data_IF_549785979027
#
_entry.id   IF_549785979027
#
_cell.length_a   1.000
_cell.length_b   1.000
_cell.length_c   1.000
_cell.angle_alpha   90.00
_cell.angle_beta   90.00
_cell.angle_gamma   90.00
#
_symmetry.space_group_name_H-M   'P 1'
#
loop_
_entity.id
_entity.type
_entity.pdbx_description
1 polymer ?
#
# COMPACT_ATOMS: atom_id res chain seq x y z
N UNK A 1 0.58 -3.23 21.10
CA UNK A 1 1.01 -1.70 19.98
C UNK A 1 2.23 -1.60 20.92
N UNK A 2 2.42 -1.13 21.74
CA UNK A 2 3.58 0.19 22.53
C UNK A 2 4.38 -1.73 22.88
N UNK A 3 3.86 -2.48 24.04
CA UNK A 3 5.01 -3.61 23.89
C UNK A 3 5.21 -4.63 22.98
N UNK A 4 4.62 -4.40 21.66
CA UNK A 4 4.87 -5.40 21.23
C UNK A 4 3.63 -5.57 20.20
N UNK A 5 3.90 -6.13 18.51
CA UNK A 5 2.56 -7.11 17.91
C UNK A 5 1.93 -7.63 18.64
N UNK A 6 0.32 -8.01 18.42
CA UNK A 6 -0.24 -9.27 19.43
C UNK A 6 -0.82 -9.59 18.57
N UNK A 7 -1.33 -9.25 17.13
CA UNK A 7 -1.61 -9.81 16.40
C UNK A 7 -1.90 -11.24 16.05
N UNK A 8 -2.87 -11.58 15.48
CA UNK A 8 -2.81 -13.30 15.36
C UNK A 8 -3.20 -13.49 14.31
N UNK A 9 -2.80 -14.23 13.24
CA UNK A 9 -3.03 -14.60 12.18
C UNK A 9 -3.96 -16.09 11.83
N UNK A 10 -5.37 -15.50 10.53
CA UNK A 10 -6.03 -16.57 10.81
C UNK A 10 -5.56 -17.72 10.07
N UNK A 11 -5.54 -19.44 10.88
CA UNK A 11 -4.94 -19.95 9.75
C UNK A 11 -5.67 -20.39 8.92
N UNK A 12 -7.18 -20.55 8.77
CA UNK A 12 -8.15 -21.08 7.81
C UNK A 12 -7.63 -20.60 6.52
N UNK A 13 -7.12 -19.28 6.24
CA UNK A 13 -7.02 -18.45 5.34
C UNK A 13 -5.97 -17.85 5.16
N UNK A 14 -4.81 -18.15 6.22
CA UNK A 14 -3.65 -17.27 6.59
C UNK A 14 -3.68 -15.65 5.80
N UNK A 15 -4.55 -14.96 6.05
CA UNK A 15 -4.73 -13.75 4.95
C UNK A 15 -4.60 -12.27 5.97
N UNK A 16 -5.66 -12.84 7.22
CA UNK A 16 -6.07 -11.66 7.84
C UNK A 16 -5.25 -11.83 9.22
N UNK A 17 -5.16 -10.72 9.59
CA UNK A 17 -4.79 -10.54 11.31
C UNK A 17 -5.40 -10.09 12.12
N UNK A 18 -6.22 -10.76 13.11
CA UNK A 18 -6.77 -10.33 14.09
C UNK A 18 -6.40 -9.54 15.11
N UNK A 19 -6.85 -8.47 15.75
CA UNK A 19 -6.39 -7.48 16.53
C UNK A 19 -7.81 -7.40 17.85
N UNK A 20 -7.65 -6.85 18.83
CA UNK A 20 -8.75 -6.59 19.74
C UNK A 20 -9.52 -5.14 19.12
N UNK A 21 -10.65 -4.63 19.43
CA UNK A 21 -11.44 -3.75 19.20
C UNK A 21 -11.90 -2.77 20.24
N UNK A 22 -11.63 -1.69 20.38
CA UNK A 22 -12.88 -1.24 21.31
C UNK A 22 -14.16 -1.24 21.35
N UNK A 23 -14.78 -1.85 20.39
CA UNK A 23 -16.72 -2.41 20.56
C UNK A 23 -17.04 -3.49 20.66
N UNK A 24 -15.95 -4.49 20.42
CA UNK A 24 -16.07 -5.97 20.03
C UNK A 24 -15.35 -6.74 21.04
N UNK A 25 -16.36 -6.92 22.23
CA UNK A 25 -15.08 -8.04 23.25
C UNK A 25 -14.84 -8.76 22.85
N UNK A 26 -16.15 -9.72 21.82
CA UNK A 26 -14.96 -10.72 21.33
C UNK A 26 -14.22 -10.92 20.61
N UNK A 27 -13.64 -10.24 20.07
CA UNK A 27 -12.40 -10.01 19.30
C UNK A 27 -10.98 -9.83 20.27
N UNK A 28 -11.43 -9.09 21.48
CA UNK A 28 -10.69 -10.11 22.93
C UNK A 28 -10.21 -10.84 23.13
N UNK A 29 -11.77 -11.57 23.66
CA UNK A 29 -11.92 -13.01 23.70
C UNK A 29 -11.43 -14.09 23.27
N UNK A 30 -11.67 -13.56 21.76
CA UNK A 30 -10.86 -14.64 20.78
C UNK A 30 -9.13 -14.84 20.53
N UNK A 31 -8.61 -13.69 21.13
CA UNK A 31 -7.55 -13.25 20.89
C UNK A 31 -6.59 -14.01 22.32
N UNK A 32 -7.43 -14.54 23.17
CA UNK A 32 -6.83 -14.57 24.23
C UNK A 32 -7.60 -15.87 24.85
N UNK A 33 -8.05 -16.89 23.60
CA UNK A 33 -8.45 -18.12 23.95
C UNK A 33 -7.14 -18.70 23.10
N UNK A 34 -6.71 -20.09 23.29
CA UNK A 34 -6.27 -20.67 22.37
C UNK A 34 -6.69 -21.72 21.38
N UNK A 35 -6.83 -20.15 20.04
CA UNK A 35 -7.83 -21.32 18.93
C UNK A 35 -6.88 -21.55 18.24
N UNK A 36 -7.27 -22.03 17.16
CA UNK A 36 -6.34 -22.34 15.54
C UNK A 36 -5.38 -20.99 14.91
N UNK A 37 -5.85 -20.10 15.53
CA UNK A 37 -5.05 -19.29 14.52
C UNK A 37 -3.53 -18.87 15.09
N UNK A 38 -2.56 -18.53 13.86
CA UNK A 38 -1.13 -18.64 14.71
C UNK A 38 -0.71 -17.02 15.40
N UNK A 39 0.32 -17.17 16.09
CA UNK A 39 0.86 -16.05 16.89
C UNK A 39 0.27 -16.35 18.55
N UNK A 40 -0.29 -16.58 18.52
CA UNK A 40 -1.22 -16.69 20.09
C UNK A 40 0.04 -16.80 21.29
N UNK A 41 1.03 -17.55 20.81
CA UNK A 41 2.19 -17.72 21.92
C UNK A 41 3.35 -16.28 21.82
N UNK A 42 2.96 -15.75 20.98
CA UNK A 42 3.65 -14.03 20.85
C UNK A 42 2.46 -13.24 21.75
N UNK A 43 1.05 -13.53 21.04
CA UNK A 43 0.07 -12.79 22.01
C UNK A 43 0.25 -12.83 23.44
N UNK A 44 0.41 -14.00 23.68
CA UNK A 44 0.89 -14.63 25.00
C UNK A 44 1.53 -13.67 25.57
N UNK A 45 2.90 -13.82 24.93
CA UNK A 45 4.62 -13.05 25.83
C UNK A 45 3.96 -11.99 25.99
N UNK A 46 3.43 -10.74 24.60
CA UNK A 46 3.05 -9.38 24.64
C UNK A 46 2.28 -9.13 25.66
N UNK A 47 1.18 -9.70 26.24
CA UNK A 47 0.27 -10.02 27.49
C UNK A 47 1.07 -9.70 28.78
N UNK A 48 2.13 -10.84 29.01
CA UNK A 48 2.75 -10.90 29.98
C UNK A 48 3.50 -9.90 30.15
N UNK A 49 4.09 -9.73 29.03
CA UNK A 49 5.19 -8.38 29.53
C UNK A 49 4.06 -7.22 29.08
N UNK A 50 3.01 -6.83 29.25
CA UNK A 50 2.71 -5.81 29.54
C UNK A 50 2.21 -5.80 31.13
N UNK A 51 1.47 -7.60 31.47
CA UNK A 51 1.09 -7.50 32.62
C UNK A 51 2.40 -7.40 33.69
N UNK A 52 3.60 -7.50 33.24
CA UNK A 52 4.38 -7.55 34.29
C UNK A 52 4.78 -5.67 34.49
N UNK A 53 4.45 -5.12 34.10
CA UNK A 53 4.55 -3.59 34.04
C UNK A 53 3.89 -2.36 34.75
N UNK A 54 2.62 -3.21 36.17
CA UNK A 54 2.34 -2.56 36.79
C UNK A 54 1.60 -4.16 37.75
N UNK A 55 1.34 -3.93 39.01
CA UNK A 55 0.37 -4.49 39.63
C UNK A 55 -0.94 -4.05 39.84
N UNK A 56 -1.30 -2.84 39.78
CA UNK A 56 -2.42 -2.21 39.12
C UNK A 56 -2.08 -1.08 38.02
N UNK A 57 -3.23 -2.01 36.39
CA UNK A 57 -3.25 -0.92 35.34
C UNK A 57 -4.56 0.32 35.71
N UNK A 58 -4.13 1.61 35.93
CA UNK A 58 -4.96 2.59 35.21
C UNK A 58 -4.74 3.21 33.95
N UNK A 59 -5.39 4.16 33.76
CA UNK A 59 -5.19 5.22 32.85
C UNK A 59 -3.81 5.65 32.45
N UNK A 60 -2.98 5.94 33.33
CA UNK A 60 -2.35 6.52 33.74
C UNK A 60 -1.06 6.12 33.22
N UNK A 61 -1.17 4.71 34.36
CA UNK A 61 -0.06 3.72 33.91
C UNK A 61 0.25 3.11 32.44
N UNK A 62 -1.35 2.83 31.85
CA UNK A 62 -1.24 2.77 30.40
C UNK A 62 -0.87 4.20 30.01
N UNK A 63 -1.34 4.87 29.93
CA UNK A 63 -0.53 6.44 29.07
C UNK A 63 0.83 6.46 28.83
N UNK A 64 1.72 5.83 30.39
CA UNK A 64 3.42 5.83 30.69
C UNK A 64 3.85 4.66 29.96
N UNK A 65 3.30 3.82 29.72
CA UNK A 65 3.58 2.66 28.46
C UNK A 65 3.97 3.67 27.16
N UNK A 66 2.53 3.75 27.33
CA UNK A 66 2.37 4.68 25.53
C UNK A 66 3.93 5.43 25.09
N UNK A 67 3.56 6.16 25.95
CA UNK A 67 4.55 7.59 26.28
C UNK A 67 6.31 7.03 26.00
N UNK A 68 6.78 5.89 26.63
CA UNK A 68 7.92 5.37 27.12
C UNK A 68 8.10 5.01 25.45
N UNK A 69 7.36 4.30 25.12
CA UNK A 69 7.49 3.51 23.48
C UNK A 69 7.51 4.66 22.80
N UNK A 70 6.95 5.43 22.92
CA UNK A 70 6.61 6.53 21.36
C UNK A 70 8.07 7.45 21.76
N UNK A 71 8.66 7.76 22.84
CA UNK A 71 9.93 8.62 23.35
C UNK A 71 10.86 7.31 23.01
N UNK A 72 11.33 6.27 23.03
CA UNK A 72 12.12 5.54 22.76
C UNK A 72 12.48 5.22 21.30
N UNK A 73 11.29 5.19 20.13
CA UNK A 73 11.50 5.40 18.75
C UNK A 73 11.84 6.95 19.01
N UNK A 74 11.44 7.99 19.31
CA UNK A 74 12.02 9.43 18.84
C UNK A 74 13.50 9.14 19.24
N UNK A 75 13.85 8.89 20.25
CA UNK A 75 15.58 8.59 20.80
C UNK A 75 16.47 7.97 19.59
N UNK A 76 16.17 7.04 19.56
CA UNK A 76 16.48 6.05 18.62
C UNK A 76 16.14 6.40 16.85
N UNK A 77 15.47 7.21 16.72
CA UNK A 77 15.09 7.75 15.06
C UNK A 77 14.54 6.09 14.36
N UNK A 78 13.80 5.42 15.53
CA UNK A 78 13.36 4.18 14.71
C UNK A 78 11.84 4.72 14.48
N UNK A 79 11.28 4.26 13.96
CA UNK A 79 9.63 4.91 13.31
C UNK A 79 8.76 3.81 12.61
N UNK A 80 8.63 2.70 13.31
CA UNK A 80 7.75 1.37 12.86
C UNK A 80 6.52 1.53 13.15
N UNK A 81 5.61 1.16 12.33
CA UNK A 81 4.27 1.27 11.55
C UNK A 81 3.50 1.36 12.99
N UNK A 82 3.90 0.85 14.15
CA UNK A 82 3.46 0.86 15.26
C UNK A 82 3.74 2.57 16.39
N UNK A 83 4.75 3.17 15.84
CA UNK A 83 4.80 3.95 16.81
C UNK A 83 3.88 5.01 16.00
N UNK A 84 3.74 5.28 14.66
CA UNK A 84 2.56 5.65 13.86
C UNK A 84 0.84 5.72 14.60
N UNK A 85 0.71 4.16 14.79
CA UNK A 85 -0.37 3.60 15.48
C UNK A 85 -0.87 4.48 16.46
N UNK A 86 0.29 4.23 17.68
CA UNK A 86 0.04 4.70 19.03
C UNK A 86 0.12 5.67 19.00
N UNK A 87 0.68 6.68 18.70
CA UNK A 87 0.89 8.25 18.72
C UNK A 87 -0.05 8.84 17.82
N UNK A 88 -0.40 8.80 16.93
CA UNK A 88 -1.25 9.62 16.22
C UNK A 88 -2.76 8.82 15.89
N UNK A 89 -3.75 9.48 16.45
CA UNK A 89 -5.33 9.13 16.34
C UNK A 89 -5.61 9.19 15.05
N UNK A 90 -5.32 10.07 14.22
CA UNK A 90 -5.94 10.69 13.23
C UNK A 90 -5.34 9.84 12.00
N UNK A 91 -3.63 8.85 12.23
CA UNK A 91 -3.60 7.76 11.56
C UNK A 91 -3.88 6.68 11.72
N UNK A 92 -4.84 6.27 12.76
CA UNK A 92 -5.23 5.44 13.39
C UNK A 92 -6.76 5.22 12.60
N UNK A 93 -7.30 6.47 12.33
CA UNK A 93 -8.52 6.49 12.13
C UNK A 93 -8.35 6.59 10.34
N UNK A 94 -7.44 7.12 9.93
CA UNK A 94 -7.05 7.09 8.54
C UNK A 94 -7.15 5.64 8.29
N UNK A 95 -6.03 4.78 9.02
CA UNK A 95 -5.89 3.22 8.78
C UNK A 95 -6.72 2.32 9.14
N UNK A 96 -7.63 2.60 9.67
CA UNK A 96 -9.32 2.04 9.81
C UNK A 96 -10.01 2.34 8.55
N UNK A 97 -10.37 3.70 8.50
CA UNK A 97 -11.06 3.92 7.14
C UNK A 97 -10.30 3.22 6.04
N UNK A 98 -9.37 3.70 5.68
CA UNK A 98 -8.91 3.26 4.12
C UNK A 98 -9.00 1.51 4.34
N UNK A 99 -8.55 0.53 5.38
CA UNK A 99 -8.83 -0.52 5.53
C UNK A 99 -10.13 -1.09 5.38
N UNK A 100 -11.05 -0.22 5.84
CA UNK A 100 -12.41 -0.75 5.64
C UNK A 100 -12.88 -0.47 4.11
N UNK A 101 -12.75 0.29 3.59
CA UNK A 101 -12.64 0.97 1.91
C UNK A 101 -12.07 0.00 0.95
N UNK A 102 -10.84 -0.29 1.56
CA UNK A 102 -10.12 -1.61 0.56
C UNK A 102 -10.65 -2.77 1.14
N UNK A 103 -11.12 -3.19 2.62
CA UNK A 103 -11.74 -5.00 2.62
C UNK A 103 -13.07 -4.88 2.14
N UNK A 104 -13.24 -3.65 2.29
CA UNK A 104 -15.13 -3.39 1.61
C UNK A 104 -15.02 -3.59 -0.06
N UNK A 105 -13.82 -3.72 -0.90
CA UNK A 105 -13.94 -4.08 -2.05
C UNK A 105 -13.75 -5.38 -2.21
N UNK A 106 -14.43 -6.00 -1.91
CA UNK A 106 -14.89 -7.71 -2.16
C UNK A 106 -14.01 -7.88 -3.45
N UNK A 107 -14.47 -7.28 -4.58
CA UNK A 107 -14.17 -7.96 -6.36
C UNK A 107 -12.02 -7.98 -5.52
N UNK A 108 -11.93 -6.71 -5.52
CA UNK A 108 -10.48 -6.24 -5.41
C UNK A 108 -9.50 -7.05 -4.43
N UNK A 109 -9.92 -7.54 -3.33
CA UNK A 109 -9.55 -8.28 -2.23
C UNK A 109 -9.88 -9.85 -3.19
N UNK A 110 -10.91 -10.34 -3.81
CA UNK A 110 -11.04 -11.73 -4.07
C UNK A 110 -10.16 -11.57 -5.62
N UNK A 111 -9.39 -10.59 -6.11
CA UNK A 111 -8.62 -10.79 -6.97
C UNK A 111 -7.44 -10.68 -6.91
N UNK A 112 -6.74 -9.67 -5.77
CA UNK A 112 -5.34 -10.46 -4.94
C UNK A 112 -5.43 -11.50 -4.05
N UNK A 113 -6.44 -11.47 -3.54
CA UNK A 113 -6.58 -13.20 -2.82
C UNK A 113 -6.24 -14.55 -4.34
N UNK A 114 -6.52 -14.12 -5.59
CA UNK A 114 -6.44 -15.12 -6.38
C UNK A 114 -5.09 -14.81 -7.23
N UNK A 115 -4.64 -13.43 -7.43
CA UNK A 115 -3.63 -13.28 -7.75
C UNK A 115 -2.12 -13.98 -7.62
N UNK A 116 -1.46 -14.88 -8.32
CA UNK A 116 -0.17 -15.56 -8.52
C UNK A 116 0.77 -14.76 -7.34
N UNK A 117 0.57 -13.36 -8.08
CA UNK A 117 1.66 -12.65 -7.68
C UNK A 117 0.80 -11.01 -7.73
N UNK A 118 1.73 -10.51 -6.28
CA UNK A 118 0.71 -9.11 -5.60
C UNK A 118 1.86 -8.30 -5.33
N UNK A 119 2.63 -7.26 -5.81
CA UNK A 119 3.73 -6.10 -5.84
C UNK A 119 3.07 -5.06 -4.99
N UNK A 120 3.16 -5.07 -3.83
CA UNK A 120 3.71 -3.45 -3.35
C UNK A 120 4.44 -3.04 -3.52
N UNK A 121 3.92 -1.63 -3.75
CA UNK A 121 5.84 -0.33 -3.58
C UNK A 121 6.10 -1.51 -5.08
N UNK A 122 6.16 -1.54 -6.18
CA UNK A 122 7.28 -2.33 -6.93
C UNK A 122 8.30 -1.66 -7.55
N UNK A 123 9.37 -1.67 -7.20
CA UNK A 123 10.52 -0.82 -7.93
C UNK A 123 11.19 -1.67 -9.41
N UNK A 124 10.73 -0.34 -9.81
CA UNK A 124 11.83 -0.58 -11.26
C UNK A 124 13.07 0.24 -11.71
N UNK A 125 14.00 0.34 -12.30
CA UNK A 125 15.00 0.95 -12.71
C UNK A 125 15.78 0.01 -14.00
N UNK A 126 15.87 0.52 -15.30
CA UNK A 126 16.49 -0.26 -16.49
C UNK A 126 16.88 0.97 -17.42
N UNK A 127 18.01 1.17 -18.12
CA UNK A 127 18.13 1.78 -19.18
C UNK A 127 17.05 1.54 -20.84
N UNK A 128 16.76 1.91 -21.32
CA UNK A 128 16.19 2.11 -22.74
C UNK A 128 16.74 2.92 -23.98
N UNK A 129 16.46 2.77 -24.94
CA UNK A 129 17.18 3.37 -26.30
C UNK A 129 16.37 3.22 -27.39
N UNK A 130 17.03 3.90 -28.71
CA UNK A 130 16.55 3.59 -29.93
C UNK A 130 15.19 3.14 -29.88
N UNK A 131 14.71 2.13 -30.85
CA UNK A 131 13.16 1.42 -30.99
C UNK A 131 12.54 1.10 -29.79
N UNK A 132 12.87 0.65 -28.35
CA UNK A 132 12.09 0.61 -27.61
C UNK A 132 11.43 1.94 -27.07
N UNK A 133 12.91 2.89 -26.54
CA UNK A 133 12.25 4.42 -26.00
C UNK A 133 11.46 4.65 -27.01
N UNK A 134 11.66 4.96 -28.67
CA UNK A 134 10.60 5.39 -29.43
C UNK A 134 9.46 5.17 -29.44
N UNK A 135 9.16 3.71 -28.96
CA UNK A 135 7.78 3.38 -29.35
C UNK A 135 6.97 3.66 -27.26
N UNK A 136 7.96 3.54 -26.49
CA UNK A 136 7.36 3.93 -24.81
C UNK A 136 7.10 5.55 -25.42
N UNK A 137 8.22 6.32 -25.81
CA UNK A 137 8.07 7.88 -26.46
C UNK A 137 6.09 7.68 -26.93
N UNK A 138 6.10 7.23 -27.65
CA UNK A 138 5.11 7.51 -28.61
C UNK A 138 3.67 7.45 -27.86
N UNK A 139 4.02 6.73 -26.95
CA UNK A 139 2.72 6.10 -26.09
C UNK A 139 2.16 7.35 -24.86
N UNK A 140 3.65 7.90 -24.65
CA UNK A 140 3.58 9.03 -23.64
C UNK A 140 2.86 10.53 -24.26
N UNK A 141 3.22 10.55 -25.70
CA UNK A 141 3.32 11.67 -26.49
C UNK A 141 1.61 12.18 -26.11
N UNK A 142 0.90 11.50 -26.31
CA UNK A 142 -0.60 11.95 -26.35
C UNK A 142 -1.39 12.37 -24.72
N UNK A 143 -0.17 11.97 -23.86
CA UNK A 143 -0.83 11.78 -22.45
C UNK A 143 -0.19 12.84 -21.00
N UNK A 144 0.76 13.36 -21.74
CA UNK A 144 1.41 14.19 -21.27
C UNK A 144 1.42 15.60 -21.19
N UNK A 145 0.81 16.81 -20.73
CA UNK A 145 1.59 17.91 -21.27
C UNK A 145 2.24 18.54 -22.21
N UNK A 146 1.87 19.17 -22.81
CA UNK A 146 3.12 19.48 -24.32
C UNK A 146 4.46 19.72 -24.24
N UNK A 147 4.42 20.75 -23.57
CA UNK A 147 5.89 21.51 -22.55
C UNK A 147 6.50 20.36 -21.67
N UNK A 148 5.82 19.06 -21.02
CA UNK A 148 6.79 18.05 -20.54
C UNK A 148 7.39 16.85 -21.44
N UNK A 149 6.68 16.80 -22.39
CA UNK A 149 6.80 15.56 -23.57
C UNK A 149 7.79 16.21 -24.10
N UNK A 150 8.50 17.58 -24.70
CA UNK A 150 9.24 18.15 -25.39
C UNK A 150 10.97 18.18 -24.65
N UNK A 151 10.74 17.89 -23.43
CA UNK A 151 12.08 17.70 -22.40
C UNK A 151 12.04 16.65 -21.99
N UNK A 152 11.12 15.17 -22.38
CA UNK A 152 11.83 14.25 -22.50
C UNK A 152 12.20 13.53 -23.58
N UNK A 153 11.96 14.29 -24.62
CA UNK A 153 13.28 13.60 -26.03
C UNK A 153 14.69 14.21 -25.65
N UNK A 154 15.24 12.88 -26.09
CA UNK A 154 16.63 13.06 -25.89
C UNK A 154 16.73 13.26 -27.37
N UNK A 155 17.84 14.56 -27.61
CA UNK A 155 18.06 14.62 -28.94
C UNK A 155 18.66 14.09 -30.15
N UNK A 156 19.50 12.82 -29.50
CA UNK A 156 20.03 11.53 -29.83
C UNK A 156 19.19 10.35 -29.92
N UNK A 157 18.49 9.44 -31.14
CA UNK A 157 17.58 8.52 -30.61
C UNK A 157 19.01 7.44 -30.24
N UNK A 158 20.37 7.47 -30.60
CA UNK A 158 21.12 6.83 -29.68
C UNK A 158 21.45 6.99 -28.27
N UNK A 159 20.87 7.86 -27.57
CA UNK A 159 21.10 8.09 -26.20
C UNK A 159 19.95 6.94 -25.56
N UNK A 160 20.97 6.45 -24.27
CA UNK A 160 20.29 5.88 -23.27
C UNK A 160 19.69 6.92 -22.50
N UNK A 161 18.10 6.17 -22.20
CA UNK A 161 17.46 6.73 -21.05
C UNK A 161 17.29 6.02 -19.81
N UNK A 162 17.51 6.47 -18.58
CA UNK A 162 17.30 5.82 -17.51
C UNK A 162 15.72 6.23 -17.34
N UNK A 163 14.84 5.05 -17.00
CA UNK A 163 14.09 4.80 -16.38
C UNK A 163 13.68 4.18 -14.88
N UNK A 164 13.80 5.03 -14.23
CA UNK A 164 13.56 4.07 -12.66
C UNK A 164 12.01 5.13 -11.95
N UNK A 165 11.48 4.06 -10.92
CA UNK A 165 10.39 4.54 -10.19
C UNK A 165 9.95 3.37 -9.51
N UNK A 166 8.34 3.56 -8.62
CA UNK A 166 8.02 2.68 -8.08
C UNK A 166 5.99 2.82 -8.23
N UNK A 167 5.57 1.69 -8.61
CA UNK A 167 3.94 1.13 -8.94
C UNK A 167 3.49 0.86 -7.66
N UNK A 168 2.87 1.31 -6.82
CA UNK A 168 2.24 1.21 -5.74
C UNK A 168 1.50 -0.11 -5.52
N UNK A 169 0.86 -0.63 -6.49
CA UNK A 169 0.08 -2.11 -6.37
C UNK A 169 -0.25 -2.47 -7.55
N UNK A 170 0.73 -3.40 -8.35
CA UNK A 170 1.07 -4.32 -9.49
C UNK A 170 0.05 -5.87 -8.97
N UNK A 171 -0.87 -6.58 -9.88
CA UNK A 171 -1.41 -7.37 -9.65
C UNK A 171 -1.80 -8.64 -11.23
N UNK A 172 -1.00 -9.25 -11.12
CA UNK A 172 -0.78 -10.34 -12.08
C UNK A 172 -1.88 -11.53 -11.82
N UNK A 173 -2.33 -11.25 -12.42
CA UNK A 173 -4.06 -12.48 -12.42
C UNK A 173 -4.11 -14.01 -13.53
N UNK A 174 -4.36 -14.60 -12.89
CA UNK A 174 -4.35 -16.29 -13.06
C UNK A 174 -4.40 -16.73 -14.85
N UNK A 175 -4.72 -15.37 -15.54
CA UNK A 175 -4.40 -15.26 -16.96
C UNK A 175 -3.32 -14.99 -17.61
N UNK A 176 -2.30 -14.42 -17.14
CA UNK A 176 -1.14 -13.42 -17.14
C UNK A 176 -1.47 -12.31 -17.52
N UNK A 177 -2.70 -11.65 -17.15
CA UNK A 177 -2.77 -10.51 -17.32
C UNK A 177 -2.64 -9.56 -15.84
N UNK A 178 -2.49 -7.76 -16.30
CA UNK A 178 -1.71 -7.03 -15.49
C UNK A 178 -2.66 -6.11 -14.82
N UNK A 179 -3.11 -6.06 -13.53
CA UNK A 179 -3.63 -4.68 -12.98
C UNK A 179 -3.02 -3.46 -12.19
N UNK A 180 -2.52 -2.86 -12.55
CA UNK A 180 -2.09 -1.60 -11.64
C UNK A 180 -2.63 -0.67 -11.02
N UNK A 181 -3.07 -0.26 -9.51
CA UNK A 181 -3.38 0.32 -8.75
C UNK A 181 -2.58 1.47 -8.82
N UNK A 182 -2.90 2.66 -8.86
CA UNK A 182 -1.80 3.78 -8.54
C UNK A 182 -2.79 4.86 -7.73
N UNK A 183 -2.27 4.73 -6.53
CA UNK A 183 -3.04 5.83 -5.76
C UNK A 183 -2.84 7.25 -5.21
N UNK A 184 -4.13 7.75 -5.38
CA UNK A 184 -3.72 9.33 -5.13
C UNK A 184 -4.31 9.82 -4.21
N UNK A 185 -4.05 10.67 -3.39
CA UNK A 185 -4.79 11.80 -2.71
C UNK A 185 -5.26 12.93 -3.03
N UNK A 186 -5.62 12.90 -4.24
CA UNK A 186 -5.99 14.16 -4.51
C UNK A 186 -7.90 14.33 -4.26
N UNK A 187 -8.03 15.72 -3.81
CA UNK A 187 -9.15 15.61 -3.68
C UNK A 187 -10.14 16.60 -4.43
N UNK A 188 -11.33 15.82 -4.60
CA UNK A 188 -12.37 16.55 -5.17
C UNK A 188 -13.37 17.55 -4.77
N UNK A 189 -12.58 19.02 -5.26
CA UNK A 189 -13.28 20.01 -4.74
C UNK A 189 -14.51 20.23 -5.44
N UNK A 190 -15.61 19.25 -5.24
CA UNK A 190 -16.96 19.57 -5.13
C UNK A 190 -17.07 19.62 -6.64
N UNK A 191 -16.14 18.93 -7.77
CA UNK A 191 -16.03 18.91 -9.47
C UNK A 191 -17.34 17.45 -9.51
N UNK A 192 -17.77 17.72 -10.50
CA UNK A 192 -18.01 16.00 -11.02
C UNK A 192 -17.72 14.86 -11.11
N UNK A 193 -18.05 13.60 -11.21
CA UNK A 193 -17.24 12.51 -10.83
C UNK A 193 -16.04 12.39 -12.67
N UNK A 194 -16.71 12.97 -13.39
CA UNK A 194 -16.25 12.73 -14.76
C UNK A 194 -15.04 14.16 -15.01
N UNK A 195 -15.57 15.37 -14.36
CA UNK A 195 -14.89 16.23 -14.49
C UNK A 195 -13.24 16.09 -13.45
N UNK A 196 -13.55 15.66 -12.44
CA UNK A 196 -12.62 14.98 -11.68
C UNK A 196 -11.34 13.94 -12.15
N UNK A 197 -12.36 13.19 -12.39
CA UNK A 197 -11.42 11.78 -13.37
C UNK A 197 -10.29 12.42 -14.34
N UNK A 198 -11.23 13.34 -15.60
CA UNK A 198 -10.38 14.21 -16.47
C UNK A 198 -8.57 15.25 -15.99
N UNK A 199 -9.35 15.40 -14.85
CA UNK A 199 -8.25 16.19 -14.26
C UNK A 199 -7.08 15.32 -13.94
N UNK A 200 -7.45 14.05 -13.11
CA UNK A 200 -6.54 13.31 -12.64
C UNK A 200 -5.94 12.77 -13.51
N UNK A 201 -6.20 12.08 -15.49
CA UNK A 201 -6.18 11.61 -15.84
C UNK A 201 -4.98 12.47 -17.15
N UNK A 202 -5.33 13.75 -17.05
CA UNK A 202 -4.79 14.78 -17.83
C UNK A 202 -3.19 15.43 -17.07
N UNK A 203 -2.85 14.99 -15.54
CA UNK A 203 -1.87 15.22 -14.54
C UNK A 203 -1.03 13.77 -14.22
N UNK A 204 -1.94 12.58 -14.40
CA UNK A 204 -1.12 11.66 -14.02
C UNK A 204 -1.24 9.93 -15.38
N UNK A 205 -2.01 10.46 -16.05
CA UNK A 205 -1.78 9.47 -17.75
C UNK A 205 -1.03 9.30 -18.51
N UNK A 206 0.41 10.21 -18.28
CA UNK A 206 1.82 9.70 -18.75
C UNK A 206 2.11 8.95 -17.82
N UNK A 207 2.00 9.03 -16.69
CA UNK A 207 2.36 8.03 -15.53
C UNK A 207 1.77 6.46 -15.20
N UNK A 208 0.99 6.78 -15.72
CA UNK A 208 0.13 5.20 -15.70
C UNK A 208 0.74 4.48 -17.27
N UNK A 209 0.88 5.00 -18.20
CA UNK A 209 1.46 4.22 -19.62
C UNK A 209 2.73 3.72 -19.25
N UNK A 210 3.54 4.95 -18.63
CA UNK A 210 4.91 4.15 -18.28
C UNK A 210 5.02 3.15 -17.60
N UNK A 211 3.70 3.07 -16.59
CA UNK A 211 3.65 2.17 -15.98
C UNK A 211 3.02 0.56 -16.36
N UNK A 212 2.49 1.09 -17.70
CA UNK A 212 1.91 -0.29 -18.47
C UNK A 212 3.03 -0.84 -19.35
N UNK A 213 3.99 0.17 -19.41
CA UNK A 213 5.15 -0.23 -20.78
C UNK A 213 6.16 -0.71 -19.41
N UNK A 214 6.16 -0.67 -18.51
CA UNK A 214 7.29 -0.83 -17.64
C UNK A 214 7.11 -2.75 -17.42
N UNK A 215 5.97 -2.20 -16.90
CA UNK A 215 5.27 -3.75 -16.51
C UNK A 215 4.98 -4.80 -17.64
N UNK A 216 4.88 -3.99 -18.96
CA UNK A 216 4.90 -5.14 -20.25
C UNK A 216 6.55 -5.52 -20.61
N UNK A 217 7.11 -4.52 -20.42
CA UNK A 217 8.53 -5.51 -20.26
C UNK A 217 8.91 -6.74 -19.61
N UNK A 218 8.65 -5.98 -18.31
CA UNK A 218 9.52 -6.50 -16.92
C UNK A 218 8.56 -7.76 -16.38
N UNK A 219 7.17 -8.13 -16.54
CA UNK A 219 6.15 -9.48 -16.87
C UNK A 219 6.29 -10.07 -18.37
N UNK A 220 6.93 -9.10 -19.36
CA UNK A 220 6.86 -10.24 -20.51
C UNK A 220 5.16 -10.58 -21.12
N UNK A 221 4.46 -9.52 -21.08
CA UNK A 221 3.31 -9.54 -21.38
C UNK A 221 2.59 -8.20 -22.12
N UNK A 222 1.96 -8.46 -23.52
CA UNK A 222 1.31 -7.44 -24.17
C UNK A 222 0.78 -6.25 -23.51
N UNK A 223 0.83 -4.80 -23.53
CA UNK A 223 0.84 -4.12 -22.81
C UNK A 223 -0.82 -3.65 -23.19
N UNK A 224 -1.56 -4.56 -23.99
CA UNK A 224 -3.22 -4.65 -24.16
C UNK A 224 -3.45 -5.39 -23.24
N UNK A 225 -3.19 -6.37 -22.65
CA UNK A 225 -3.41 -7.09 -21.23
C UNK A 225 -2.96 -6.96 -20.24
N UNK A 226 -2.43 -5.15 -19.68
CA UNK A 226 -2.41 -4.52 -18.74
C UNK A 226 -2.95 -3.32 -18.54
N UNK A 227 -3.99 -3.49 -17.83
CA UNK A 227 -5.01 -2.35 -17.41
C UNK A 227 -4.19 -1.24 -15.81
N UNK A 228 -4.47 -0.38 -15.76
CA UNK A 228 -4.08 0.85 -15.14
C UNK A 228 -5.21 1.81 -14.85
N UNK A 229 -5.09 1.60 -13.47
CA UNK A 229 -6.43 2.67 -12.97
C UNK A 229 -6.08 3.94 -11.78
N UNK A 230 -6.38 4.81 -11.39
CA UNK A 230 -6.18 5.94 -10.26
C UNK A 230 -7.25 5.24 -9.26
N UNK A 231 -6.52 5.19 -8.43
CA UNK A 231 -7.46 4.64 -6.71
C UNK A 231 -7.03 5.97 -6.02
N UNK A 232 -8.00 6.66 -5.77
CA UNK A 232 -8.56 7.60 -4.81
C UNK A 232 -8.61 7.44 -3.15
N UNK A 233 -7.76 7.79 -2.42
CA UNK A 233 -7.90 7.44 -0.73
C UNK A 233 -8.23 8.79 -0.32
#
# INVERSE_FOLDING_TARGET
MSIGDYGQKERKNNRRYQYGSKSLQIAWDALFHKGANYGFEITSEVLIKLLSKAELFTNDSLREIIDAYVKSCEETSQYPWRYYYVKYKAYRDFLTKILEEFAGNEQLVNEIRQAPEVYTEFPFSFFTSGKEYSEMFAALSGKVSAGKAEKLLPSDPRQRVWINGKADLVIIRPDGTVRILDYKSDINNGLSGSDFADIINRRYGGQMELYRYVCAKLFNTPVEKITGEFYLI
#
